data_IF_022037861298
#
_entry.id   IF_022037861298
#
_cell.length_a   1.000
_cell.length_b   1.000
_cell.length_c   1.000
_cell.angle_alpha   90.00
_cell.angle_beta   90.00
_cell.angle_gamma   90.00
#
_symmetry.space_group_name_H-M   'P 1'
#
loop_
_entity.id
_entity.type
_entity.pdbx_description
1 polymer ?
#
# COMPACT_ATOMS: atom_id res chain seq x y z
N UNK A 1 -5.08 10.81 -29.65
CA UNK A 1 -5.14 11.06 -28.43
C UNK A 1 -5.62 10.10 -27.10
N UNK A 2 -4.84 9.36 -26.96
CA UNK A 2 -3.61 9.14 -25.95
C UNK A 2 -4.08 8.37 -25.00
N UNK A 3 -4.71 6.93 -25.19
CA UNK A 3 -4.73 5.79 -24.27
C UNK A 3 -4.57 5.88 -22.92
N UNK A 4 -5.55 5.70 -22.25
CA UNK A 4 -6.04 5.79 -20.99
C UNK A 4 -5.84 4.31 -20.56
N UNK A 5 -4.75 3.58 -20.80
CA UNK A 5 -4.47 2.51 -19.74
C UNK A 5 -4.74 2.99 -17.99
N UNK A 6 -5.65 1.46 -17.65
CA UNK A 6 -6.22 1.61 -16.23
C UNK A 6 -4.46 1.38 -15.86
N UNK A 7 -4.14 2.26 -15.18
CA UNK A 7 -2.76 1.80 -14.46
C UNK A 7 -3.38 1.02 -13.59
N UNK A 8 -2.34 -0.32 -13.02
CA UNK A 8 -2.55 -1.50 -12.20
C UNK A 8 -2.32 -0.62 -11.03
N UNK A 9 -3.15 -0.90 -9.65
CA UNK A 9 -3.00 0.22 -8.43
C UNK A 9 -2.84 -1.13 -7.32
N UNK A 10 -1.89 -0.89 -6.40
CA UNK A 10 -2.19 -1.68 -5.22
C UNK A 10 -3.48 -0.77 -4.47
N UNK A 11 -5.06 -1.44 -3.81
CA UNK A 11 -5.70 -0.66 -3.33
C UNK A 11 -5.52 -1.02 -2.24
N UNK A 12 -5.17 -0.05 -0.87
CA UNK A 12 -5.71 -0.30 0.44
C UNK A 12 -6.80 0.42 0.74
N UNK A 13 -7.96 -0.44 1.47
CA UNK A 13 -9.09 0.61 2.01
C UNK A 13 -9.10 0.18 3.71
N UNK A 14 -9.58 0.92 4.25
CA UNK A 14 -9.79 1.00 5.36
C UNK A 14 -8.24 0.55 6.59
N UNK A 15 -6.93 0.76 6.23
CA UNK A 15 -5.90 0.47 7.21
C UNK A 15 -6.25 1.13 8.41
N UNK A 16 -6.46 0.14 9.33
CA UNK A 16 -6.64 0.43 10.75
C UNK A 16 -5.05 0.21 11.62
N UNK A 17 -4.46 -0.49 11.67
CA UNK A 17 -3.18 -0.67 12.32
C UNK A 17 -2.59 0.48 12.76
N UNK A 18 -2.33 0.31 13.79
CA UNK A 18 -1.75 1.11 14.81
C UNK A 18 -2.41 2.57 14.92
N UNK A 19 -1.48 3.74 14.56
CA UNK A 19 -2.02 5.06 14.32
C UNK A 19 -2.74 5.37 12.96
N UNK A 20 -2.84 4.68 12.31
CA UNK A 20 -3.78 4.71 11.30
C UNK A 20 -5.28 4.89 11.58
N UNK A 21 -5.82 6.25 10.69
CA UNK A 21 -7.14 6.35 11.08
C UNK A 21 -8.29 6.07 9.97
N UNK A 22 -8.35 4.68 9.65
CA UNK A 22 -9.21 4.08 8.55
C UNK A 22 -8.77 4.74 6.69
N UNK A 23 -7.16 4.84 6.65
CA UNK A 23 -7.04 5.20 5.50
C UNK A 23 -7.18 4.60 4.44
N UNK A 24 -7.97 4.88 3.33
CA UNK A 24 -8.36 4.64 1.68
C UNK A 24 -6.83 4.97 0.81
N UNK A 25 -6.30 4.35 0.00
CA UNK A 25 -5.19 4.92 -0.88
C UNK A 25 -5.14 3.89 -1.73
N UNK A 26 -4.30 4.66 -2.98
CA UNK A 26 -4.15 3.71 -4.40
C UNK A 26 -2.89 4.15 -4.35
N UNK A 27 -1.83 2.67 -4.44
CA UNK A 27 -0.60 3.05 -5.08
C UNK A 27 -0.61 2.79 -6.41
N UNK A 28 0.25 3.25 -7.76
CA UNK A 28 0.24 2.69 -8.88
C UNK A 28 1.41 1.67 -8.85
N UNK A 29 1.29 0.41 -9.66
CA UNK A 29 2.46 -0.37 -10.17
C UNK A 29 3.15 0.21 -11.23
N UNK A 30 4.50 -0.63 -11.16
CA UNK A 30 5.40 0.36 -12.04
C UNK A 30 6.24 1.60 -11.67
N UNK A 31 6.03 2.39 -10.93
CA UNK A 31 6.18 3.89 -9.87
C UNK A 31 6.98 3.70 -8.85
N UNK A 32 7.90 4.41 -9.26
CA UNK A 32 8.51 4.91 -7.69
C UNK A 32 7.82 5.75 -6.52
N UNK A 33 7.37 5.15 -5.64
CA UNK A 33 6.39 5.78 -4.55
C UNK A 33 6.74 6.27 -3.72
N UNK A 34 7.12 7.30 -3.19
CA UNK A 34 7.70 7.67 -1.90
C UNK A 34 6.94 8.44 -1.02
N UNK A 35 6.70 7.30 0.51
CA UNK A 35 6.05 7.96 1.60
C UNK A 35 6.74 8.94 2.41
N UNK A 36 6.04 10.15 2.45
CA UNK A 36 6.94 10.98 3.64
C UNK A 36 6.19 11.77 4.46
N UNK A 37 6.35 13.05 5.53
CA UNK A 37 5.47 13.15 6.56
C UNK A 37 6.32 13.22 7.63
N UNK A 38 6.04 13.78 8.54
CA UNK A 38 6.44 14.15 9.93
C UNK A 38 6.53 12.75 10.95
N UNK A 39 7.80 12.70 11.32
CA UNK A 39 7.89 11.55 12.54
C UNK A 39 6.34 11.00 13.61
N UNK A 40 6.47 9.91 13.81
CA UNK A 40 5.46 9.02 14.36
C UNK A 40 3.85 9.08 13.46
N UNK A 41 3.76 9.75 12.52
CA UNK A 41 2.84 9.83 11.61
C UNK A 41 2.39 8.60 10.50
N UNK A 42 2.93 6.78 11.56
CA UNK A 42 2.17 5.85 11.07
C UNK A 42 2.95 5.76 9.39
N UNK A 43 3.53 5.99 8.83
CA UNK A 43 4.77 5.64 7.49
C UNK A 43 5.16 4.31 7.31
N UNK A 44 6.41 3.91 8.65
CA UNK A 44 6.81 2.45 8.73
C UNK A 44 5.46 1.60 8.81
N UNK A 45 4.49 2.11 9.48
CA UNK A 45 3.17 1.21 9.83
C UNK A 45 2.30 0.78 8.57
N UNK A 46 2.35 1.91 7.83
CA UNK A 46 1.27 1.76 6.60
C UNK A 46 2.24 0.82 5.43
N UNK A 47 3.28 0.94 5.44
CA UNK A 47 4.40 0.00 4.39
C UNK A 47 5.01 -1.21 4.96
N UNK A 48 5.18 -1.08 6.04
CA UNK A 48 5.96 -2.28 6.72
C UNK A 48 4.75 -3.65 7.10
N UNK A 49 4.04 -2.96 8.28
CA UNK A 49 2.89 -3.57 8.92
C UNK A 49 2.01 -4.40 8.18
N UNK A 50 1.55 -3.16 7.50
CA UNK A 50 0.34 -3.36 6.43
C UNK A 50 0.60 -3.77 5.25
N UNK A 51 1.45 -3.05 4.17
CA UNK A 51 1.88 -3.44 2.71
C UNK A 51 2.50 -4.49 2.85
N UNK A 52 3.92 -4.37 3.44
CA UNK A 52 4.76 -5.43 3.12
C UNK A 52 4.19 -6.82 3.64
N UNK A 53 3.31 -6.82 5.04
CA UNK A 53 2.86 -8.13 5.47
C UNK A 53 2.16 -9.04 4.80
N UNK A 54 1.00 -8.10 4.51
CA UNK A 54 -0.19 -8.62 3.48
C UNK A 54 0.61 -8.91 2.28
N UNK A 55 1.45 -8.03 1.29
CA UNK A 55 2.03 -8.90 0.28
C UNK A 55 2.74 -9.89 0.67
N UNK A 56 2.95 -10.10 1.56
CA UNK A 56 4.30 -11.23 1.53
C UNK A 56 3.16 -12.27 2.03
N UNK A 57 2.33 -12.03 3.05
CA UNK A 57 1.15 -13.78 3.29
C UNK A 57 0.61 -14.09 2.06
N UNK A 58 -0.12 -13.05 1.02
CA UNK A 58 -0.62 -13.27 -0.28
C UNK A 58 0.47 -14.79 -0.98
N UNK A 59 1.52 -13.45 -1.20
CA UNK A 59 2.43 -14.39 -2.05
C UNK A 59 2.83 -15.93 -1.64
N UNK A 60 2.87 -15.88 -0.27
CA UNK A 60 3.21 -17.20 0.34
C UNK A 60 2.18 -18.36 0.30
N UNK A 61 1.02 -17.88 0.69
CA UNK A 61 -0.40 -18.20 0.00
C UNK A 61 -0.93 -18.79 -1.44
N UNK A 62 -0.05 -18.11 -2.34
CA UNK A 62 -0.23 -18.50 -3.80
C UNK A 62 0.33 -19.76 -4.20
N UNK A 63 1.54 -20.33 -2.88
CA UNK A 63 2.58 -21.13 -3.73
C UNK A 63 2.23 -22.68 -2.95
N UNK A 64 1.01 -22.86 -2.06
CA UNK A 64 0.44 -23.52 -1.49
C UNK A 64 -1.00 -24.33 -2.06
#
# INVERSE_FOLDING_TARGET
>A
MSDRSTADVIRISGATQNNLKNLDLEIPLGALVVFTGPSGSGKSSLVFDTLYAEGQRRYVETLC
#
